data_IF_126609993419
#
_entry.id   IF_126609993419
#
_cell.length_a   1.000
_cell.length_b   1.000
_cell.length_c   1.000
_cell.angle_alpha   90.00
_cell.angle_beta   90.00
_cell.angle_gamma   90.00
#
_symmetry.space_group_name_H-M   'P 1'
#
loop_
_entity.id
_entity.type
_entity.pdbx_description
1 polymer ?
#
# COMPACT_ATOMS: atom_id res chain seq x y z
N UNK A 1 -20.90 7.47 1.47
CA UNK A 1 -21.02 7.24 0.33
C UNK A 1 -20.23 6.14 0.15
N UNK A 2 -20.27 4.49 -0.16
CA UNK A 2 -20.17 3.45 -0.24
C UNK A 2 -19.01 3.45 -1.57
N UNK A 3 -18.57 2.89 -1.06
CA UNK A 3 -16.86 2.06 -2.88
C UNK A 3 -17.42 0.94 -2.69
N UNK A 4 -17.51 0.48 -4.32
CA UNK A 4 -17.97 -0.57 -5.36
C UNK A 4 -16.13 -1.48 -4.43
N UNK A 5 -16.79 -2.19 -4.78
CA UNK A 5 -15.87 -3.90 -4.86
C UNK A 5 -15.15 -3.91 -6.04
N UNK A 6 -13.99 -4.43 -6.47
CA UNK A 6 -13.74 -4.21 -7.48
C UNK A 6 -13.95 -6.00 -8.17
N UNK A 7 -14.39 -6.23 -9.30
CA UNK A 7 -14.83 -7.15 -10.07
C UNK A 7 -13.76 -7.59 -11.08
N UNK A 8 -12.71 -7.31 -10.96
CA UNK A 8 -11.19 -7.54 -11.83
C UNK A 8 -10.61 -7.96 -10.68
N UNK A 9 -9.00 -8.21 -10.93
CA UNK A 9 -7.81 -8.48 -10.71
C UNK A 9 -7.55 -7.42 -11.02
N UNK A 10 -6.20 -6.41 -9.90
CA UNK A 10 -5.53 -5.25 -10.02
C UNK A 10 -4.61 -5.37 -10.85
N UNK A 11 -3.91 -4.76 -11.96
CA UNK A 11 -2.53 -5.09 -12.93
C UNK A 11 -1.44 -4.47 -12.62
N UNK A 12 -0.64 -5.06 -12.40
CA UNK A 12 0.60 -4.28 -12.38
C UNK A 12 0.82 -2.82 -13.31
N UNK A 13 1.53 -1.86 -12.65
CA UNK A 13 1.42 0.02 -13.15
C UNK A 13 -0.05 0.22 -12.97
N UNK A 14 -1.12 -0.30 -12.09
CA UNK A 14 -2.36 0.54 -11.93
C UNK A 14 -1.77 1.49 -10.44
N UNK A 15 -2.59 2.37 -10.39
CA UNK A 15 -2.42 3.23 -9.28
C UNK A 15 -3.45 2.78 -7.84
N UNK A 16 -2.67 2.75 -6.81
CA UNK A 16 -3.54 2.49 -5.77
C UNK A 16 -3.73 3.90 -5.00
N UNK A 17 -4.42 4.25 -3.89
CA UNK A 17 -4.61 5.30 -2.88
C UNK A 17 -4.77 4.59 -0.97
N UNK A 18 -3.39 4.68 -0.78
CA UNK A 18 -4.05 4.51 1.20
C UNK A 18 -4.16 5.67 1.81
N UNK A 19 -5.17 5.74 2.84
CA UNK A 19 -5.79 6.45 3.64
C UNK A 19 -5.60 6.04 5.11
N UNK A 20 -5.43 6.51 5.95
CA UNK A 20 -5.38 6.38 7.46
C UNK A 20 -5.52 7.65 8.29
N UNK A 21 -5.05 6.77 9.50
CA UNK A 21 -4.73 8.22 10.89
C UNK A 21 -3.02 7.29 11.41
N UNK A 22 -2.46 6.54 11.32
CA UNK A 22 -1.73 5.88 11.72
C UNK A 22 -0.77 6.97 11.67
N UNK A 23 0.65 5.99 12.29
CA UNK A 23 1.81 7.05 12.75
C UNK A 23 2.02 7.56 11.33
N UNK A 24 2.75 8.67 11.12
CA UNK A 24 3.60 9.45 9.89
C UNK A 24 4.98 9.50 9.78
N UNK A 25 5.57 8.87 10.95
CA UNK A 25 6.98 8.50 10.57
C UNK A 25 7.35 7.60 11.86
N UNK A 26 8.41 6.88 11.36
CA UNK A 26 8.91 5.32 12.26
C UNK A 26 9.17 5.98 13.79
N UNK A 27 9.49 7.69 14.21
CA UNK A 27 10.08 7.54 15.58
C UNK A 27 8.71 8.58 16.21
N UNK A 28 7.74 8.74 15.50
CA UNK A 28 6.37 9.46 16.22
C UNK A 28 5.46 7.84 17.25
N UNK A 29 5.02 8.30 18.08
CA UNK A 29 4.03 7.46 18.73
C UNK A 29 2.57 8.25 18.92
N UNK A 30 2.33 9.34 18.72
CA UNK A 30 1.08 9.83 18.17
C UNK A 30 0.73 9.23 16.56
N UNK A 31 -0.38 9.26 16.35
CA UNK A 31 -1.36 9.24 15.58
C UNK A 31 -1.68 9.90 15.06
N UNK A 32 -1.80 10.24 13.48
CA UNK A 32 -2.56 11.84 12.90
C UNK A 32 -3.95 12.40 13.69
N UNK A 33 -3.72 13.31 13.67
CA UNK A 33 -5.32 13.62 13.89
C UNK A 33 -6.11 14.23 12.96
N UNK A 34 -5.63 14.37 11.80
CA UNK A 34 -6.40 14.24 10.58
C UNK A 34 -6.06 13.20 9.59
N UNK A 35 -6.59 12.82 8.75
CA UNK A 35 -7.29 11.99 7.71
C UNK A 35 -6.01 11.82 6.54
N UNK A 36 -4.77 11.43 6.60
CA UNK A 36 -3.97 11.52 5.89
C UNK A 36 -4.08 10.37 4.42
N UNK A 37 -3.28 10.55 3.11
CA UNK A 37 -3.46 9.91 1.80
C UNK A 37 -1.76 9.66 1.34
N UNK A 38 -1.81 8.32 0.68
CA UNK A 38 -0.67 7.92 -0.13
C UNK A 38 -0.72 7.65 -1.40
N UNK A 39 -0.22 7.86 -2.37
CA UNK A 39 -0.48 7.26 -3.86
C UNK A 39 0.48 6.30 -4.12
N UNK A 40 0.04 4.80 -4.29
CA UNK A 40 0.71 3.87 -4.53
C UNK A 40 1.01 3.57 -5.95
N UNK A 41 1.94 2.79 -6.41
CA UNK A 41 1.91 1.89 -7.68
C UNK A 41 2.05 0.52 -7.40
N UNK A 42 1.20 -0.66 -8.11
CA UNK A 42 0.82 -1.74 -7.92
C UNK A 42 2.22 -2.29 -8.50
N UNK A 43 2.76 -3.04 -7.82
CA UNK A 43 3.78 -4.15 -8.67
C UNK A 43 3.48 -5.64 -9.05
N UNK A 44 4.12 -5.78 -9.87
CA UNK A 44 3.79 -7.22 -10.48
C UNK A 44 4.35 -8.02 -9.34
N UNK A 45 3.56 -9.44 -9.07
CA UNK A 45 4.07 -10.49 -8.36
C UNK A 45 5.45 -10.60 -8.36
N UNK A 46 6.11 -10.86 -10.04
CA UNK A 46 7.62 -11.07 -9.72
C UNK A 46 8.28 -10.39 -8.99
N UNK A 47 8.46 -8.80 -9.12
CA UNK A 47 8.74 -7.76 -8.54
C UNK A 47 8.62 -8.51 -6.85
N UNK A 48 7.67 -8.08 -6.62
CA UNK A 48 7.30 -8.05 -5.52
C UNK A 48 7.99 -9.81 -4.33
N UNK A 49 7.38 -10.48 -4.95
CA UNK A 49 8.41 -12.05 -4.87
C UNK A 49 9.70 -11.62 -4.33
N UNK A 50 10.26 -11.31 -5.79
CA UNK A 50 11.52 -11.08 -5.76
C UNK A 50 12.06 -10.10 -4.33
N UNK A 51 11.43 -9.25 -4.19
CA UNK A 51 12.38 -8.52 -3.10
C UNK A 51 11.49 -9.16 -1.81
N UNK A 52 10.91 -9.82 -1.21
CA UNK A 52 10.21 -10.48 -0.15
C UNK A 52 10.67 -11.83 0.11
N UNK A 53 11.97 -12.12 -0.87
CA UNK A 53 12.83 -13.38 -0.92
C UNK A 53 11.68 -14.91 -0.92
N UNK A 54 10.52 -14.16 -1.79
CA UNK A 54 9.45 -15.67 -2.21
C UNK A 54 8.44 -15.41 -1.50
N UNK A 55 8.11 -14.59 -0.34
CA UNK A 55 7.22 -14.20 0.56
C UNK A 55 5.77 -13.41 0.08
N UNK A 56 5.47 -14.09 -0.63
CA UNK A 56 4.12 -13.47 -0.95
C UNK A 56 2.86 -13.99 -1.41
N UNK A 57 2.07 -14.65 -0.69
CA UNK A 57 0.63 -15.69 -0.36
C UNK A 57 -0.47 -14.81 -2.35
N UNK A 58 -0.66 -15.41 -3.15
CA UNK A 58 -1.68 -15.42 -3.68
C UNK A 58 -2.59 -14.55 -3.50
N UNK A 59 -2.65 -13.77 -2.54
CA UNK A 59 -4.16 -13.16 -2.15
C UNK A 59 -3.54 -12.22 -1.41
N UNK A 60 -2.56 -11.93 -2.21
CA UNK A 60 -1.79 -10.03 -1.29
C UNK A 60 -1.08 -9.39 -2.79
N UNK A 61 -0.67 -8.39 -2.50
CA UNK A 61 -0.58 -7.87 -3.79
C UNK A 61 0.74 -6.39 -3.28
N UNK A 62 1.13 -6.03 -4.06
CA UNK A 62 2.19 -5.16 -3.61
C UNK A 62 2.29 -3.83 -3.99
N UNK A 63 2.22 -2.89 -3.21
CA UNK A 63 2.35 -1.04 -3.58
C UNK A 63 3.20 -0.60 -3.11
N UNK A 64 4.41 0.21 -4.25
CA UNK A 64 5.55 1.24 -3.59
C UNK A 64 5.03 2.42 -4.25
N UNK A 65 5.52 3.38 -3.84
CA UNK A 65 6.09 4.81 -4.76
C UNK A 65 7.26 5.19 -4.59
N UNK A 66 7.43 5.46 -3.32
CA UNK A 66 8.97 6.12 -2.96
C UNK A 66 9.55 5.37 -1.47
N UNK A 67 10.53 5.34 -1.12
CA UNK A 67 11.04 5.24 0.36
C UNK A 67 10.56 6.57 1.05
N UNK A 68 10.11 5.84 2.48
CA UNK A 68 9.73 6.51 3.51
C UNK A 68 8.13 7.05 3.17
N UNK A 69 7.19 6.58 2.07
CA UNK A 69 6.15 6.45 1.08
C UNK A 69 5.67 5.22 1.98
N UNK A 70 4.56 5.16 3.03
CA UNK A 70 3.76 3.43 3.11
C UNK A 70 2.48 4.22 4.33
N UNK A 71 2.15 2.77 4.36
CA UNK A 71 1.42 2.82 5.76
C UNK A 71 2.29 2.89 6.86
N UNK A 72 2.04 3.01 7.95
CA UNK A 72 2.71 2.71 8.80
C UNK A 72 1.46 2.52 9.81
N UNK A 73 2.00 1.76 11.59
CA UNK A 73 0.87 0.87 12.66
C UNK A 73 1.66 1.24 13.49
#
# INVERSE_FOLDING_TARGET
RPIALPSNNVEAGETGQLAGWGLTAEDVTLPSETLKKAVMTIWSDHRCRSTLRGYTPRHQLCAYNNERVGFCD
#
